data_IF_346995052412
#
_entry.id   IF_346995052412
#
_cell.length_a   1.000
_cell.length_b   1.000
_cell.length_c   1.000
_cell.angle_alpha   90.00
_cell.angle_beta   90.00
_cell.angle_gamma   90.00
#
_symmetry.space_group_name_H-M   'P 1'
#
loop_
_entity.id
_entity.type
_entity.pdbx_description
1 polymer ?
#
# COMPACT_ATOMS: atom_id res chain seq x y z
N UNK A 1 -10.34 8.11 12.59
CA UNK A 1 -10.55 7.04 11.84
C UNK A 1 -10.93 6.87 10.44
N UNK A 2 -10.23 6.71 9.84
CA UNK A 2 -10.55 6.18 8.22
C UNK A 2 -11.01 5.22 8.66
N UNK A 3 -12.36 4.89 7.82
CA UNK A 3 -12.69 3.58 8.25
C UNK A 3 -12.58 2.38 7.06
N UNK A 4 -13.12 0.99 7.31
CA UNK A 4 -12.49 0.40 5.99
C UNK A 4 -13.19 0.34 5.34
N UNK A 5 -14.34 1.63 4.64
CA UNK A 5 -15.14 2.12 3.60
C UNK A 5 -14.23 3.41 2.78
N UNK A 6 -14.01 4.09 3.56
CA UNK A 6 -12.87 5.26 3.04
C UNK A 6 -11.42 5.02 2.61
N UNK A 7 -10.87 3.74 2.72
CA UNK A 7 -9.99 3.32 2.59
C UNK A 7 -9.87 2.73 0.79
N UNK A 8 -11.18 1.52 0.88
CA UNK A 8 -11.62 1.04 -0.16
C UNK A 8 -11.96 2.10 -1.39
N UNK A 9 -12.68 2.94 -1.01
CA UNK A 9 -12.97 4.34 -2.14
C UNK A 9 -11.46 5.11 -2.69
N UNK A 10 -10.71 5.27 -1.58
CA UNK A 10 -9.11 5.67 -1.74
C UNK A 10 -8.80 4.87 -3.01
N UNK A 11 -8.30 3.36 -2.81
CA UNK A 11 -8.04 2.56 -3.34
C UNK A 11 -8.49 2.20 -4.94
N UNK A 12 -10.04 2.42 -5.00
CA UNK A 12 -10.49 2.72 -5.80
C UNK A 12 -10.32 3.85 -7.00
N UNK A 13 -10.44 4.87 -6.45
CA UNK A 13 -10.08 6.23 -7.01
C UNK A 13 -8.65 5.97 -7.50
N UNK A 14 -7.60 5.87 -7.04
CA UNK A 14 -6.16 5.69 -7.12
C UNK A 14 -6.36 4.77 -8.47
N UNK A 15 -6.48 3.76 -8.73
CA UNK A 15 -7.08 2.31 -9.23
C UNK A 15 -7.80 2.86 -11.12
N UNK A 16 -8.90 3.98 -10.77
CA UNK A 16 -9.58 4.58 -11.68
C UNK A 16 -8.99 5.79 -12.70
N UNK A 17 -7.57 6.46 -11.74
CA UNK A 17 -6.92 7.75 -11.87
C UNK A 17 -5.68 7.68 -12.49
N UNK A 18 -5.12 6.36 -12.23
CA UNK A 18 -3.61 5.80 -12.52
C UNK A 18 -3.65 5.29 -13.60
N UNK A 19 -2.99 6.01 -14.88
CA UNK A 19 -3.33 4.92 -16.08
C UNK A 19 -2.09 3.40 -16.15
N UNK A 20 -2.71 2.31 -16.33
CA UNK A 20 -2.27 0.86 -16.41
C UNK A 20 -2.63 0.50 -14.98
N UNK A 21 -2.90 0.76 -13.87
CA UNK A 21 -3.31 0.23 -12.59
C UNK A 21 -4.43 -0.29 -12.80
N UNK A 22 -4.34 -2.01 -12.69
CA UNK A 22 -5.69 -3.03 -12.77
C UNK A 22 -6.54 -3.06 -11.38
N UNK A 23 -5.57 -3.18 -10.33
CA UNK A 23 -5.82 -3.89 -8.83
C UNK A 23 -4.82 -2.92 -7.85
N UNK A 24 -5.28 -2.56 -6.53
CA UNK A 24 -5.17 -2.28 -5.84
C UNK A 24 -5.51 -2.98 -4.70
N UNK A 25 -4.74 -3.10 -3.15
CA UNK A 25 -4.97 -3.56 -2.31
C UNK A 25 -3.86 -2.78 -1.14
N UNK A 26 -4.78 -2.76 -0.03
CA UNK A 26 -3.85 -2.25 1.13
C UNK A 26 -3.43 -3.71 2.40
N UNK A 27 -2.63 -3.72 3.02
CA UNK A 27 -2.60 -5.14 4.03
C UNK A 27 -2.10 -4.47 5.45
N UNK A 28 -2.88 -5.35 6.30
CA UNK A 28 -2.05 -4.80 7.54
C UNK A 28 -0.58 -5.05 7.79
N UNK A 29 0.15 -5.01 8.79
CA UNK A 29 1.48 -5.18 9.43
C UNK A 29 1.47 -6.91 9.61
N UNK A 30 -0.04 -7.43 9.86
CA UNK A 30 -0.28 -8.84 10.33
C UNK A 30 -0.48 -9.41 8.89
N UNK A 31 -0.85 -9.02 7.85
CA UNK A 31 -0.91 -9.45 6.50
C UNK A 31 -2.52 -9.69 5.97
N UNK A 32 -3.33 -9.04 6.88
CA UNK A 32 -4.39 -9.24 6.69
C UNK A 32 -4.98 -8.41 5.46
N UNK A 33 -6.03 -8.50 4.52
CA UNK A 33 -6.44 -7.78 3.81
C UNK A 33 -7.45 -6.36 4.42
N UNK A 34 -6.82 -5.01 4.27
CA UNK A 34 -7.80 -3.72 4.92
C UNK A 34 -8.25 -3.70 3.96
N UNK A 35 -8.03 -3.26 3.21
CA UNK A 35 -8.98 -2.46 1.62
C UNK A 35 -8.65 -3.43 0.41
N UNK A 36 -9.64 -2.99 -0.52
CA UNK A 36 -9.47 -3.53 -2.25
C UNK A 36 -9.81 -2.63 -3.20
N UNK A 37 -9.24 -2.31 -4.60
CA UNK A 37 -10.12 -1.84 -5.59
C UNK A 37 -11.50 -2.54 -5.91
N UNK A 38 -12.45 -1.88 -6.30
CA UNK A 38 -13.92 -2.13 -6.28
C UNK A 38 -13.85 -3.19 -7.21
N UNK A 39 -13.16 -3.88 -8.49
CA UNK A 39 -12.87 -5.00 -9.49
C UNK A 39 -12.29 -5.77 -9.21
N UNK A 40 -11.86 -6.04 -8.09
CA UNK A 40 -10.74 -7.25 -7.56
C UNK A 40 -11.82 -7.87 -6.51
N UNK A 41 -11.91 -9.27 -7.12
CA UNK A 41 -12.90 -10.34 -6.37
C UNK A 41 -12.40 -10.61 -4.68
N UNK A 42 -13.02 -10.70 -3.69
CA UNK A 42 -12.48 -10.63 -2.68
C UNK A 42 -11.29 -12.48 -2.51
N UNK A 43 -11.57 -13.11 -2.85
CA UNK A 43 -10.74 -14.27 -2.97
C UNK A 43 -9.74 -14.01 -3.37
N UNK A 44 -9.35 -13.03 -4.41
CA UNK A 44 -7.88 -12.49 -5.11
C UNK A 44 -7.37 -11.94 -4.36
N UNK A 45 -8.40 -10.71 -3.50
CA UNK A 45 -7.82 -9.97 -3.31
C UNK A 45 -6.74 -10.56 -2.09
N UNK A 46 -7.58 -11.12 -1.01
CA UNK A 46 -6.95 -11.93 0.09
C UNK A 46 -5.57 -12.71 -0.15
N UNK A 47 -5.45 -13.42 -1.57
CA UNK A 47 -4.34 -14.07 -2.07
C UNK A 47 -3.65 -13.17 -2.68
N UNK A 48 -3.59 -11.81 -2.96
CA UNK A 48 -2.77 -10.48 -3.27
C UNK A 48 -2.39 -10.10 -1.75
N UNK A 49 -3.35 -10.19 -1.05
CA UNK A 49 -2.71 -9.69 0.55
C UNK A 49 -1.88 -10.57 0.90
N UNK A 50 -2.17 -11.94 1.10
CA UNK A 50 -0.93 -13.28 1.50
C UNK A 50 0.73 -13.03 0.54
N UNK A 51 0.62 -12.70 -0.81
CA UNK A 51 1.26 -12.48 -1.85
C UNK A 51 2.32 -11.50 -1.07
N UNK A 52 1.54 -10.09 -0.77
CA UNK A 52 2.04 -9.31 -0.51
C UNK A 52 3.16 -8.80 0.55
N UNK A 53 2.45 -9.57 1.40
CA UNK A 53 2.71 -9.97 3.52
C UNK A 53 4.13 -11.13 2.97
N UNK A 54 4.37 -11.38 2.19
CA UNK A 54 5.27 -12.77 2.18
C UNK A 54 6.82 -11.68 1.67
N UNK A 55 6.13 -11.34 0.64
CA UNK A 55 7.03 -10.03 -0.32
C UNK A 55 8.12 -9.56 0.84
N UNK A 56 7.13 -8.34 1.26
CA UNK A 56 7.41 -7.49 2.32
C UNK A 56 8.49 -8.36 3.63
N UNK A 57 8.31 -9.64 3.75
CA UNK A 57 9.05 -10.08 5.25
C UNK A 57 10.22 -10.50 4.51
N UNK A 58 10.52 -10.89 3.30
CA UNK A 58 11.45 -11.57 2.59
C UNK A 58 12.01 -10.53 1.32
N UNK A 59 11.78 -9.24 1.55
CA UNK A 59 12.98 -8.19 1.19
C UNK A 59 13.15 -7.32 2.28
N UNK A 60 12.24 -7.24 3.46
CA UNK A 60 12.80 -6.69 4.73
C UNK A 60 13.98 -7.61 5.20
N UNK A 61 14.22 -8.87 5.08
CA UNK A 61 14.40 -10.01 5.41
C UNK A 61 16.18 -9.22 4.73
N UNK A 62 16.08 -9.05 3.33
CA UNK A 62 17.08 -9.25 2.49
C UNK A 62 17.65 -7.37 3.43
N UNK A 63 17.27 -6.24 3.69
CA UNK A 63 17.61 -5.59 3.59
C UNK A 63 18.18 -5.40 4.80
N UNK A 64 18.01 -6.26 6.18
CA UNK A 64 18.88 -6.58 7.56
C UNK A 64 20.07 -7.09 7.39
N UNK A 65 19.89 -8.07 6.42
CA UNK A 65 21.17 -9.20 6.13
C UNK A 65 22.18 -8.69 5.59
N UNK A 66 21.98 -7.92 4.90
CA UNK A 66 22.77 -6.67 3.91
C UNK A 66 23.01 -5.17 4.30
N UNK A 67 22.51 -4.65 5.43
CA UNK A 67 22.94 -3.75 6.19
C UNK A 67 22.02 -2.10 4.70
N UNK A 68 21.04 -2.61 4.15
CA UNK A 68 20.59 -1.78 2.92
C UNK A 68 19.27 -0.94 3.58
N UNK A 69 18.97 -0.61 4.91
CA UNK A 69 18.36 0.33 5.24
C UNK A 69 17.16 -0.14 5.31
N UNK A 70 16.04 0.58 5.20
CA UNK A 70 14.43 0.75 5.10
C UNK A 70 14.06 0.33 3.66
N UNK A 71 13.24 -0.91 3.12
CA UNK A 71 12.60 -0.95 1.99
C UNK A 71 11.73 -0.11 1.79
N UNK A 72 12.11 1.44 0.65
CA UNK A 72 11.11 1.63 0.44
C UNK A 72 10.01 1.42 -0.52
N UNK A 73 10.17 0.43 -2.04
CA UNK A 73 9.56 0.15 -2.89
C UNK A 73 10.34 -1.44 -3.20
N UNK A 74 9.21 -2.06 -3.44
CA UNK A 74 9.49 -2.80 -4.51
C UNK A 74 8.77 -3.10 -5.61
N UNK A 75 9.50 -3.61 -6.60
CA UNK A 75 8.66 -4.38 -7.99
C UNK A 75 8.98 -5.56 -8.47
N UNK A 76 8.34 -6.02 -8.75
CA UNK A 76 8.10 -7.44 -9.59
C UNK A 76 7.58 -7.41 -11.07
N UNK A 77 8.91 -7.23 -11.69
CA UNK A 77 8.33 -7.32 -13.23
C UNK A 77 7.79 -8.96 -13.48
N UNK A 78 6.56 -9.02 -14.28
CA UNK A 78 6.27 -10.41 -15.14
C UNK A 78 5.89 -10.28 -16.58
N UNK A 79 5.80 -11.21 -17.55
CA UNK A 79 6.05 -11.26 -18.44
C UNK A 79 4.24 -10.45 -19.00
N UNK A 80 3.35 -10.16 -18.07
CA UNK A 80 2.27 -9.82 -18.21
C UNK A 80 2.00 -8.19 -17.55
N UNK A 81 2.85 -8.14 -16.48
CA UNK A 81 2.64 -6.90 -15.58
C UNK A 81 3.62 -6.82 -14.78
N UNK A 82 3.50 -5.84 -14.06
CA UNK A 82 4.05 -5.25 -12.58
C UNK A 82 3.18 -6.04 -11.33
N UNK A 83 3.98 -5.84 -10.37
CA UNK A 83 3.50 -6.13 -8.59
C UNK A 83 4.51 -5.05 -7.95
N UNK A 84 3.68 -3.82 -7.98
CA UNK A 84 4.10 -3.06 -6.77
C UNK A 84 3.82 -2.87 -5.06
N UNK A 85 5.18 -2.90 -4.83
CA UNK A 85 4.62 -3.06 -2.99
C UNK A 85 5.25 -1.32 -2.60
N UNK A 86 4.27 -1.03 -1.57
CA UNK A 86 5.42 0.25 -0.97
C UNK A 86 4.78 0.16 0.81
N UNK A 87 5.54 0.60 1.79
CA UNK A 87 5.17 0.00 3.34
C UNK A 87 4.93 1.49 3.47
N UNK A 88 3.66 1.73 4.14
CA UNK A 88 3.06 2.48 5.03
C UNK A 88 3.79 2.81 6.38
N UNK A 89 3.77 3.96 6.75
CA UNK A 89 4.57 4.52 7.92
C UNK A 89 4.20 3.33 9.45
N UNK A 90 2.79 3.22 9.56
CA UNK A 90 2.34 2.33 10.80
C UNK A 90 2.49 0.64 10.39
N UNK A 91 3.11 0.37 9.61
CA UNK A 91 3.77 -0.96 9.25
C UNK A 91 2.69 -1.87 8.43
N UNK A 92 1.81 -1.54 7.47
CA UNK A 92 0.77 -1.49 6.69
C UNK A 92 1.59 -1.54 5.09
N UNK A 93 0.95 -1.88 4.38
CA UNK A 93 1.68 -1.87 3.06
C UNK A 93 0.39 -1.88 1.73
N UNK A 94 0.90 -0.99 0.96
CA UNK A 94 0.51 -0.78 -0.22
C UNK A 94 0.46 -1.46 -1.31
N UNK A 95 -0.46 -2.96 -2.36
CA UNK A 95 0.17 -3.33 -3.19
C UNK A 95 -0.98 -3.24 -4.52
N UNK A 96 -0.29 -3.14 -5.55
CA UNK A 96 -0.79 -2.38 -6.76
C UNK A 96 -0.17 -3.22 -7.97
N UNK A 97 -1.41 -4.31 -8.63
CA UNK A 97 -1.16 -4.57 -9.95
C UNK A 97 -0.99 -3.30 -11.01
N UNK A 98 0.05 -3.80 -11.89
CA UNK A 98 -0.36 -2.79 -13.30
C UNK A 98 -0.24 -3.94 -14.43
N UNK A 99 -0.71 -3.19 -15.34
CA UNK A 99 -0.91 -3.91 -16.65
C UNK A 99 0.85 -3.50 -17.38
N UNK A 100 1.83 -4.50 -18.11
CA UNK A 100 2.76 -4.21 -18.92
C UNK A 100 2.74 -2.98 -19.41
N UNK A 101 2.40 -2.42 -20.31
CA UNK A 101 1.95 -0.84 -20.80
C UNK A 101 2.41 0.64 -19.84
N UNK A 102 2.20 0.18 -18.42
CA UNK A 102 2.20 1.15 -17.52
C UNK A 102 3.55 2.28 -17.59
N UNK A 103 3.18 2.76 -16.76
CA UNK A 103 4.43 3.81 -16.88
C UNK A 103 4.80 4.00 -15.25
N UNK A 104 5.78 2.93 -15.21
CA UNK A 104 6.58 2.74 -13.68
C UNK A 104 6.89 3.77 -12.70
N UNK A 105 7.47 5.29 -13.63
CA UNK A 105 7.36 5.88 -12.58
C UNK A 105 6.36 6.65 -12.08
N UNK A 106 5.32 6.67 -13.19
CA UNK A 106 4.05 7.48 -12.81
C UNK A 106 3.07 6.92 -11.65
N UNK A 107 3.21 5.25 -11.82
CA UNK A 107 2.65 4.32 -10.79
C UNK A 107 3.47 4.57 -9.57
N UNK A 108 4.65 4.13 -9.59
CA UNK A 108 5.47 4.82 -8.30
C UNK A 108 5.36 6.09 -7.49
N UNK A 109 5.17 6.86 -8.10
CA UNK A 109 4.84 8.39 -7.74
C UNK A 109 3.55 8.26 -7.20
N UNK A 110 2.35 8.31 -7.98
CA UNK A 110 1.30 8.20 -7.31
C UNK A 110 1.03 7.15 -6.12
N UNK A 111 1.14 6.23 -6.03
CA UNK A 111 1.90 5.26 -4.88
C UNK A 111 1.89 6.17 -3.75
N UNK A 112 3.36 6.25 -3.96
CA UNK A 112 3.96 7.57 -2.74
C UNK A 112 3.15 8.64 -2.28
N UNK A 113 2.49 8.88 -3.36
CA UNK A 113 1.35 10.45 -2.97
C UNK A 113 0.32 10.11 -1.82
N UNK A 114 -0.29 8.66 -2.32
CA UNK A 114 -1.18 7.77 -1.67
C UNK A 114 -1.07 7.54 -0.12
N UNK A 115 0.39 6.83 -0.21
CA UNK A 115 0.88 6.25 1.39
C UNK A 115 0.96 7.94 1.87
N UNK A 116 1.32 8.63 1.29
CA UNK A 116 2.02 9.74 2.59
C UNK A 116 0.67 9.99 3.04
N UNK A 117 -0.79 10.51 2.12
CA UNK A 117 -1.64 10.76 2.13
C UNK A 117 -2.39 9.99 3.74
N UNK A 118 -2.29 8.76 3.38
CA UNK A 118 -3.07 7.25 4.56
C UNK A 118 -2.61 7.59 5.44
N UNK A 119 -1.14 7.83 5.49
CA UNK A 119 0.07 7.66 7.09
C UNK A 119 -0.43 8.86 7.58
N UNK A 120 -0.81 10.28 7.09
CA UNK A 120 -1.57 10.97 7.98
C UNK A 120 -3.01 11.20 8.38
N UNK A 121 -3.52 10.38 7.69
CA UNK A 121 -4.71 10.09 7.78
C UNK A 121 -5.16 8.90 9.03
N UNK A 122 -3.58 8.01 9.11
CA UNK A 122 -3.64 7.22 10.69
C UNK A 122 -3.09 7.87 10.92
N UNK A 123 -2.11 8.60 11.38
CA UNK A 123 -1.77 9.32 12.49
C UNK A 123 -2.31 10.38 13.03
N UNK A 124 -3.08 10.07 13.82
CA UNK A 124 -4.26 11.31 14.51
C UNK A 124 -3.15 12.28 15.60
N UNK A 125 -2.69 13.49 15.16
CA UNK A 125 -2.01 14.21 16.12
C UNK A 125 -2.61 14.17 17.72
N UNK A 126 -1.62 14.12 18.46
CA UNK A 126 -2.10 13.81 19.67
C UNK A 126 -2.73 14.87 20.01
N UNK A 127 -3.70 14.70 20.46
CA UNK A 127 -4.81 15.92 21.36
C UNK A 127 -3.91 16.05 22.55
N UNK A 128 -3.36 17.54 21.99
CA UNK A 128 -2.37 18.58 23.15
C UNK A 128 -4.17 18.74 24.58
N UNK A 129 -3.56 18.08 25.36
CA UNK A 129 -4.66 17.52 26.61
C UNK A 129 -5.26 19.49 26.58
N UNK A 130 -6.02 19.58 26.42
CA UNK A 130 -7.24 20.45 27.32
C UNK A 130 -6.92 20.63 28.63
N UNK A 131 -5.90 20.98 29.39
CA UNK A 131 -5.96 21.01 30.94
C UNK A 131 -4.66 21.75 31.57
N UNK A 132 -4.61 22.60 32.28
CA UNK A 132 -4.33 23.92 32.90
C UNK A 132 -4.19 24.85 32.30
N UNK A 133 -4.46 26.01 32.10
CA UNK A 133 -4.27 27.09 33.01
C UNK A 133 -6.15 27.54 33.45
N UNK A 134 -6.68 27.03 34.81
CA UNK A 134 -7.40 28.11 35.54
C UNK A 134 -7.16 28.67 36.64
#
# INVERSE_FOLDING_TARGET
MTTTQDLGWLLANFADRVPGVAHAVAVSADGLLLAASRDLPRDRADQLAAIASGLVSLTQGAARCFEGGAVLQTVVEMDNGFLFLMSISDGSSFAVLAARSCDVGQVGYEMALLVDRVGDALTPQPRAAAGMLG
#
